data_IF_465492521080
#
_entry.id   IF_465492521080
#
_cell.length_a   1.000
_cell.length_b   1.000
_cell.length_c   1.000
_cell.angle_alpha   90.00
_cell.angle_beta   90.00
_cell.angle_gamma   90.00
#
_symmetry.space_group_name_H-M   'P 1'
#
loop_
_entity.id
_entity.type
_entity.pdbx_description
1 polymer ?
#
# COMPACT_ATOMS: atom_id res chain seq x y z
N UNK A 1 -9.16 -23.88 12.17
CA UNK A 1 -8.87 -23.41 10.95
C UNK A 1 -7.54 -22.58 10.67
N UNK A 2 -7.62 -23.41 9.32
CA UNK A 2 -5.63 -22.96 9.02
C UNK A 2 -5.70 -21.89 8.18
N UNK A 3 -4.87 -20.99 8.17
CA UNK A 3 -5.16 -19.74 7.84
C UNK A 3 -5.26 -19.89 6.05
N UNK A 4 -4.64 -20.98 5.45
CA UNK A 4 -5.22 -21.03 4.21
C UNK A 4 -6.49 -21.69 3.72
N UNK A 5 -6.89 -22.18 4.43
CA UNK A 5 -8.88 -22.50 4.48
C UNK A 5 -9.40 -21.29 4.84
N UNK A 6 -9.22 -19.99 5.94
CA UNK A 6 -9.29 -18.68 6.12
C UNK A 6 -9.41 -18.01 4.62
N UNK A 7 -8.78 -18.14 3.99
CA UNK A 7 -7.95 -17.22 2.99
C UNK A 7 -8.67 -17.94 1.56
N UNK A 8 -9.50 -18.91 1.69
CA UNK A 8 -10.16 -19.93 0.39
C UNK A 8 -11.50 -19.30 0.69
N UNK A 9 -12.18 -19.22 2.21
CA UNK A 9 -13.41 -18.93 2.34
C UNK A 9 -13.96 -17.09 1.94
N UNK A 10 -12.89 -16.66 2.75
CA UNK A 10 -12.83 -15.02 2.04
C UNK A 10 -13.03 -14.70 0.77
N UNK A 11 -11.90 -15.55 0.32
CA UNK A 11 -11.93 -14.94 -1.55
C UNK A 11 -13.20 -15.79 -2.37
N UNK A 12 -13.75 -16.77 -1.90
CA UNK A 12 -14.81 -17.43 -2.42
C UNK A 12 -16.34 -16.79 -2.25
N UNK A 13 -16.10 -16.01 -1.06
CA UNK A 13 -17.34 -15.07 -0.65
C UNK A 13 -17.60 -13.85 -1.36
N UNK A 14 -15.96 -12.75 -1.14
CA UNK A 14 -15.79 -12.05 -1.92
C UNK A 14 -16.32 -11.90 -3.21
N UNK A 15 -15.93 -12.91 -4.15
CA UNK A 15 -16.33 -13.41 -5.66
C UNK A 15 -17.53 -13.53 -5.50
N UNK A 16 -18.07 -13.50 -4.68
CA UNK A 16 -19.48 -14.18 -4.82
C UNK A 16 -20.21 -12.85 -4.57
N UNK A 17 -20.26 -12.29 -3.62
CA UNK A 17 -20.34 -10.70 -3.47
C UNK A 17 -20.36 -9.86 -4.80
N UNK A 18 -18.82 -9.94 -5.42
CA UNK A 18 -19.16 -9.15 -6.92
C UNK A 18 -19.28 -9.43 -8.05
N UNK A 19 -20.14 -10.70 -8.02
CA UNK A 19 -21.11 -11.41 -8.73
C UNK A 19 -22.32 -10.41 -9.17
N UNK A 20 -22.83 -9.85 -7.80
CA UNK A 20 -24.20 -9.48 -7.43
C UNK A 20 -23.76 -8.23 -7.51
N UNK A 21 -22.67 -7.26 -7.66
CA UNK A 21 -22.25 -5.93 -7.40
C UNK A 21 -22.35 -4.46 -8.93
N UNK A 22 -22.85 -5.63 -9.96
CA UNK A 22 -22.90 -4.94 -11.22
C UNK A 22 -24.39 -4.72 -11.31
N UNK A 23 -25.37 -5.34 -10.51
CA UNK A 23 -26.85 -4.69 -9.99
C UNK A 23 -27.03 -4.09 -8.87
N UNK A 24 -26.17 -4.10 -7.87
CA UNK A 24 -26.34 -3.25 -6.66
C UNK A 24 -24.91 -2.89 -6.19
N UNK A 25 -24.32 -2.22 -6.21
CA UNK A 25 -23.03 -1.82 -5.79
C UNK A 25 -23.05 -1.48 -4.53
N UNK A 26 -23.87 -0.51 -4.06
CA UNK A 26 -23.85 0.30 -2.66
C UNK A 26 -24.17 -0.82 -2.05
N UNK A 27 -25.45 -1.56 -2.33
CA UNK A 27 -25.71 -2.74 -0.93
C UNK A 27 -24.90 -3.46 -0.99
N UNK A 28 -24.00 -4.26 -2.17
CA UNK A 28 -23.11 -5.06 -2.46
C UNK A 28 -21.72 -4.54 -1.15
N UNK A 29 -21.38 -3.69 -1.01
CA UNK A 29 -20.07 -3.00 -0.23
C UNK A 29 -20.79 -3.51 1.13
N UNK A 30 -21.53 -2.23 1.50
CA UNK A 30 -22.32 -2.52 2.76
C UNK A 30 -22.16 -3.86 3.65
N UNK A 31 -23.28 -4.75 2.79
CA UNK A 31 -23.12 -6.33 3.06
C UNK A 31 -21.37 -7.14 3.26
N UNK A 32 -20.75 -6.50 2.34
CA UNK A 32 -19.23 -7.09 2.33
C UNK A 32 -18.63 -6.46 3.83
N UNK A 33 -18.60 -4.64 3.77
CA UNK A 33 -18.21 -4.29 5.38
C UNK A 33 -18.82 -5.16 6.71
N UNK A 34 -20.38 -5.28 6.51
CA UNK A 34 -20.65 -5.89 7.72
C UNK A 34 -20.22 -7.00 7.93
N UNK A 35 -20.14 -7.55 6.85
CA UNK A 35 -19.60 -9.30 7.42
C UNK A 35 -18.21 -9.57 7.51
N UNK A 36 -17.63 -8.31 6.77
CA UNK A 36 -16.16 -8.71 7.43
C UNK A 36 -15.74 -8.15 8.41
N UNK A 37 -16.89 -7.37 9.10
CA UNK A 37 -16.58 -6.65 10.94
C UNK A 37 -17.24 -8.30 11.67
N UNK A 38 -18.11 -8.80 11.22
CA UNK A 38 -18.62 -10.29 11.74
C UNK A 38 -17.32 -11.28 11.80
N UNK A 39 -16.58 -11.25 10.62
CA UNK A 39 -15.34 -12.14 11.01
C UNK A 39 -14.00 -11.53 11.27
N UNK A 40 -14.18 -10.34 11.49
CA UNK A 40 -12.91 -9.85 12.22
C UNK A 40 -12.33 -10.13 14.08
N UNK A 41 -11.32 -10.53 13.75
CA UNK A 41 -10.86 -11.09 14.47
C UNK A 41 -9.32 -10.10 15.38
N UNK A 42 -8.74 -9.12 14.68
CA UNK A 42 -7.97 -8.46 14.82
C UNK A 42 -8.43 -7.05 15.31
N UNK A 43 -7.66 -6.02 16.42
CA UNK A 43 -8.17 -5.12 16.39
C UNK A 43 -8.32 -3.63 14.91
N UNK A 44 -6.84 -4.23 14.23
CA UNK A 44 -6.50 -3.45 12.77
C UNK A 44 -8.07 -3.72 12.17
N UNK A 45 -8.54 -5.05 12.04
CA UNK A 45 -9.73 -5.46 10.99
C UNK A 45 -10.92 -4.62 11.71
N UNK A 46 -11.21 -4.87 13.31
CA UNK A 46 -12.06 -4.12 13.22
C UNK A 46 -12.41 -2.94 13.47
N UNK A 47 -11.16 -2.06 13.83
CA UNK A 47 -11.05 -0.84 13.69
C UNK A 47 -11.40 0.04 12.03
N UNK A 48 -10.42 -0.97 11.32
CA UNK A 48 -10.86 -0.36 9.71
C UNK A 48 -12.07 -0.42 9.68
N UNK A 49 -12.45 -1.93 9.71
CA UNK A 49 -14.27 -1.94 9.30
C UNK A 49 -15.55 -1.34 9.77
N UNK A 50 -15.10 -1.01 10.89
CA UNK A 50 -16.04 0.25 11.41
C UNK A 50 -15.75 1.61 10.99
N UNK A 51 -14.50 2.06 10.78
CA UNK A 51 -14.85 3.27 9.92
C UNK A 51 -14.97 2.66 9.01
N UNK A 52 -15.04 2.01 7.43
CA UNK A 52 -15.33 1.66 6.37
C UNK A 52 -17.08 1.92 6.87
N UNK A 53 -17.64 1.49 7.63
CA UNK A 53 -18.85 1.03 7.69
C UNK A 53 -19.73 2.43 8.10
N UNK A 54 -19.06 3.35 8.96
CA UNK A 54 -19.00 4.66 9.05
C UNK A 54 -19.49 5.41 8.49
N UNK A 55 -18.35 5.10 7.39
CA UNK A 55 -18.32 5.84 5.72
C UNK A 55 -19.52 5.85 5.03
N UNK A 56 -20.00 4.40 5.18
CA UNK A 56 -20.95 3.95 4.13
C UNK A 56 -22.57 4.39 4.42
N UNK A 57 -22.39 4.82 5.75
CA UNK A 57 -23.76 4.97 6.36
C UNK A 57 -24.03 6.57 5.72
N UNK A 58 -23.24 7.18 4.85
CA UNK A 58 -23.66 8.51 4.35
C UNK A 58 -23.92 8.05 2.52
N UNK A 59 -25.37 8.05 2.70
CA UNK A 59 -25.68 7.26 1.44
C UNK A 59 -25.47 8.03 0.35
N UNK A 60 -25.05 9.19 0.60
CA UNK A 60 -24.27 10.36 -0.40
C UNK A 60 -23.06 10.31 -0.50
N UNK A 61 -22.46 9.25 -0.44
CA UNK A 61 -20.75 9.31 -0.17
C UNK A 61 -20.45 9.28 -1.46
N UNK A 62 -19.46 9.85 -2.21
CA UNK A 62 -18.72 9.76 -3.78
C UNK A 62 -17.86 8.35 -2.98
N UNK A 63 -17.39 7.37 -2.28
CA UNK A 63 -16.89 6.46 -2.38
C UNK A 63 -18.33 5.25 -2.74
N UNK A 64 -19.89 5.30 -2.96
CA UNK A 64 -20.17 4.30 -3.88
C UNK A 64 -20.03 4.53 -5.44
N UNK A 65 -19.91 5.98 -6.02
CA UNK A 65 -19.60 6.22 -7.37
C UNK A 65 -17.81 5.59 -7.69
N UNK A 66 -17.45 5.93 -6.71
CA UNK A 66 -15.46 5.18 -6.62
C UNK A 66 -15.44 3.75 -6.93
N UNK A 67 -16.59 3.38 -6.33
CA UNK A 67 -16.11 1.81 -6.21
C UNK A 67 -17.01 1.17 -7.29
N UNK A 68 -18.00 1.41 -7.79
CA UNK A 68 -19.00 1.38 -9.43
C UNK A 68 -17.59 1.49 -10.46
N UNK A 69 -17.11 3.04 -10.35
CA UNK A 69 -15.73 3.18 -11.61
C UNK A 69 -14.68 1.96 -11.50
N UNK A 70 -14.51 1.84 -9.70
CA UNK A 70 -13.25 0.42 -10.03
C UNK A 70 -13.70 -0.59 -10.45
N UNK A 71 -15.30 -1.06 -9.90
CA UNK A 71 -15.51 -2.32 -10.31
C UNK A 71 -15.73 -2.64 -11.76
N UNK A 72 -16.24 -1.50 -12.85
CA UNK A 72 -16.38 -1.60 -13.48
C UNK A 72 -15.11 -1.45 -14.77
N UNK A 73 -13.79 -0.63 -14.21
CA UNK A 73 -12.88 -0.63 -15.35
C UNK A 73 -11.62 -0.96 -14.85
N UNK A 74 -11.58 -1.64 -13.55
CA UNK A 74 -10.40 -2.50 -13.62
C UNK A 74 -10.98 -4.02 -13.14
N UNK A 75 -9.74 -5.16 -13.44
CA UNK A 75 -9.72 -6.51 -13.12
C UNK A 75 -10.28 -6.77 -12.04
N UNK A 76 -11.64 -7.44 -11.52
CA UNK A 76 -12.03 -8.15 -10.51
C UNK A 76 -10.91 -8.47 -9.54
N UNK A 77 -10.10 -10.05 -10.70
CA UNK A 77 -9.38 -10.66 -9.90
C UNK A 77 -8.14 -9.55 -9.34
N UNK A 78 -7.54 -8.97 -9.47
CA UNK A 78 -6.77 -7.77 -9.32
C UNK A 78 -6.95 -6.79 -7.85
N UNK A 79 -8.23 -6.49 -8.45
CA UNK A 79 -8.82 -6.17 -6.82
C UNK A 79 -8.82 -6.65 -5.42
N UNK A 80 -9.47 -8.24 -5.94
CA UNK A 80 -9.11 -9.40 -5.03
C UNK A 80 -7.95 -9.61 -4.44
N UNK A 81 -7.04 -9.79 -5.32
CA UNK A 81 -5.57 -10.62 -4.77
C UNK A 81 -5.06 -9.37 -4.20
N UNK A 82 -5.03 -8.36 -4.62
CA UNK A 82 -4.44 -7.52 -3.97
C UNK A 82 -4.87 -6.81 -2.72
N UNK A 83 -6.23 -6.94 -2.20
CA UNK A 83 -7.01 -6.99 -1.45
C UNK A 83 -6.72 -7.84 -0.67
N UNK A 84 -6.50 -9.17 -0.77
CA UNK A 84 -6.42 -10.50 0.23
C UNK A 84 -5.28 -10.25 0.54
N UNK A 85 -4.08 -9.46 0.12
CA UNK A 85 -2.97 -9.57 0.24
C UNK A 85 -2.17 -8.61 1.06
N UNK A 86 -2.88 -7.41 0.91
CA UNK A 86 -3.17 -6.23 2.01
C UNK A 86 -3.95 -6.58 3.30
N UNK A 87 -5.13 -6.64 3.40
CA UNK A 87 -5.20 -7.45 4.06
C UNK A 87 -5.28 -8.27 5.15
N UNK A 88 -5.39 -9.41 4.50
CA UNK A 88 -5.73 -10.91 4.96
C UNK A 88 -3.93 -11.65 5.25
N UNK A 89 -3.05 -11.09 4.24
CA UNK A 89 -1.45 -11.48 4.41
C UNK A 89 -1.04 -10.62 5.07
N UNK A 90 -1.04 -9.53 4.84
CA UNK A 90 -0.54 -8.45 5.76
C UNK A 90 -0.96 -8.04 6.96
N UNK A 91 -2.12 -7.57 6.99
CA UNK A 91 -3.01 -6.77 8.59
C UNK A 91 -3.71 -8.19 9.27
N UNK A 92 -3.02 -9.01 9.14
CA UNK A 92 -3.95 -10.42 9.84
C UNK A 92 -3.31 -11.58 9.91
N UNK A 93 -2.76 -12.10 8.99
CA UNK A 93 -2.04 -13.40 9.35
C UNK A 93 -0.41 -12.66 9.45
N UNK A 94 0.23 -12.04 8.72
CA UNK A 94 1.36 -11.36 9.02
C UNK A 94 1.51 -10.70 10.50
N UNK A 95 0.59 -9.84 10.76
CA UNK A 95 0.08 -9.08 12.06
C UNK A 95 0.45 -9.93 13.37
N UNK A 96 -0.26 -11.48 12.96
CA UNK A 96 0.24 -12.84 14.29
C UNK A 96 1.63 -13.13 14.42
N UNK A 97 2.39 -12.98 13.17
CA UNK A 97 3.33 -13.57 13.23
C UNK A 97 4.30 -12.06 13.79
N UNK A 98 4.37 -10.90 13.58
CA UNK A 98 4.63 -9.95 13.79
C UNK A 98 4.57 -9.54 15.10
N UNK A 99 3.40 -9.89 16.13
CA UNK A 99 3.11 -9.70 17.28
C UNK A 99 3.90 -10.90 18.35
N UNK A 100 3.63 -11.92 17.84
CA UNK A 100 4.43 -13.09 18.22
C UNK A 100 6.24 -13.09 18.10
N UNK A 101 6.88 -12.33 17.08
CA UNK A 101 8.23 -12.32 17.30
C UNK A 101 8.09 -10.96 18.26
N UNK A 102 7.46 -10.19 18.45
CA UNK A 102 7.68 -9.20 19.28
C UNK A 102 7.04 -9.80 20.80
N UNK A 103 6.44 -10.40 21.11
CA UNK A 103 6.20 -11.48 22.05
C UNK A 103 7.28 -12.07 22.66
N UNK A 104 8.21 -12.82 22.09
CA UNK A 104 9.06 -13.87 22.00
C UNK A 104 10.79 -13.26 21.77
N UNK A 105 10.74 -12.29 21.03
CA UNK A 105 12.02 -12.09 20.70
C UNK A 105 12.60 -10.43 21.32
N UNK A 106 11.25 -9.85 21.38
CA UNK A 106 11.15 -8.19 21.61
C UNK A 106 11.54 -7.56 20.18
N UNK A 107 12.00 -8.12 19.14
CA UNK A 107 12.24 -7.48 18.16
C UNK A 107 10.57 -6.95 17.79
N UNK A 108 10.55 -5.49 17.11
CA UNK A 108 9.97 -4.48 16.18
C UNK A 108 10.47 -5.00 14.77
N UNK A 109 8.92 -5.12 14.69
CA UNK A 109 9.38 -5.63 13.00
C UNK A 109 8.08 -5.01 12.14
N UNK A 110 8.47 -4.16 11.15
CA UNK A 110 7.41 -3.25 10.86
C UNK A 110 6.76 -4.40 9.91
N UNK A 111 5.31 -4.00 9.49
CA UNK A 111 4.50 -4.85 8.53
C UNK A 111 3.79 -4.82 7.39
N UNK A 112 5.29 -3.54 6.56
CA UNK A 112 5.56 -3.05 5.42
C UNK A 112 6.86 -2.92 5.63
N UNK A 113 7.59 -3.07 3.92
CA UNK A 113 8.82 -2.41 3.92
C UNK A 113 8.80 -1.39 2.68
N UNK A 114 9.68 -0.37 2.78
CA UNK A 114 10.10 0.34 1.25
C UNK A 114 11.69 0.03 0.59
N UNK A 115 11.04 -0.58 -0.59
CA UNK A 115 12.35 -0.50 -1.47
C UNK A 115 12.82 0.43 -2.18
N UNK A 116 13.79 1.10 -1.97
CA UNK A 116 14.41 1.63 -3.26
C UNK A 116 15.30 0.50 -4.06
N UNK A 117 14.65 0.36 -5.54
CA UNK A 117 15.50 -0.63 -6.47
C UNK A 117 16.34 -0.24 -7.40
N UNK A 118 17.54 0.04 -7.67
CA UNK A 118 18.09 0.13 -9.14
C UNK A 118 17.70 -0.54 -9.98
N UNK A 119 16.97 -0.66 -10.99
CA UNK A 119 16.29 -1.71 -11.89
C UNK A 119 17.85 -1.60 -12.70
N UNK A 120 18.23 -0.93 -12.72
CA UNK A 120 19.61 -1.68 -13.56
C UNK A 120 20.47 -2.93 -12.59
N UNK A 121 20.58 -3.06 -11.71
CA UNK A 121 20.97 -3.76 -10.60
C UNK A 121 21.19 -5.41 -11.36
N UNK A 122 22.27 -6.04 -11.68
CA UNK A 122 22.80 -7.16 -12.03
C UNK A 122 22.11 -8.43 -11.39
N UNK A 123 21.07 -9.44 -12.10
CA UNK A 123 20.54 -10.40 -11.02
C UNK A 123 19.44 -9.75 -10.04
N UNK A 124 18.82 -8.86 -10.48
CA UNK A 124 18.11 -7.66 -9.69
C UNK A 124 17.10 -9.11 -8.70
N UNK A 125 16.52 -9.77 -9.60
CA UNK A 125 15.52 -10.94 -9.21
C UNK A 125 16.29 -12.23 -8.22
N UNK A 126 17.33 -12.14 -7.94
CA UNK A 126 18.04 -12.63 -6.80
C UNK A 126 18.61 -12.77 -5.76
N UNK A 127 18.96 -11.36 -6.05
CA UNK A 127 19.35 -10.37 -4.97
C UNK A 127 18.29 -10.13 -4.15
N UNK A 128 17.51 -9.41 -4.66
CA UNK A 128 16.12 -9.05 -3.78
C UNK A 128 15.14 -10.21 -3.47
N UNK A 129 15.04 -11.29 -3.86
CA UNK A 129 14.12 -12.33 -3.25
C UNK A 129 14.18 -12.48 -2.37
N UNK A 130 15.74 -12.83 -1.43
CA UNK A 130 15.77 -13.26 0.06
C UNK A 130 15.34 -12.57 0.85
N UNK A 131 15.05 -10.95 0.15
CA UNK A 131 14.20 -9.91 1.57
C UNK A 131 12.97 -10.21 1.12
N UNK A 132 12.24 -10.78 0.30
CA UNK A 132 10.68 -11.12 0.45
C UNK A 132 10.80 -12.46 1.27
N UNK A 133 11.31 -13.71 1.33
CA UNK A 133 11.67 -14.92 2.07
C UNK A 133 11.72 -14.69 3.22
N UNK A 134 12.77 -13.59 3.51
CA UNK A 134 13.11 -13.14 5.30
C UNK A 134 11.96 -12.00 5.76
N UNK A 135 11.49 -11.28 5.03
CA UNK A 135 10.01 -10.69 4.90
C UNK A 135 8.98 -11.56 5.13
N UNK A 136 8.43 -12.21 4.79
CA UNK A 136 7.56 -13.63 4.50
C UNK A 136 7.80 -14.23 6.16
N UNK A 137 9.16 -14.73 6.48
CA UNK A 137 9.27 -15.03 7.86
C UNK A 137 9.11 -14.25 8.90
N UNK A 138 9.20 -12.82 8.83
CA UNK A 138 8.92 -11.89 10.16
C UNK A 138 7.59 -11.60 9.95
N UNK A 139 6.69 -12.04 8.75
CA UNK A 139 5.49 -11.71 9.08
C UNK A 139 5.02 -10.19 7.63
N UNK A 140 5.95 -10.01 7.05
CA UNK A 140 6.19 -8.89 6.24
C UNK A 140 5.49 -8.94 4.71
N UNK A 141 4.31 -8.67 4.34
CA UNK A 141 3.40 -9.55 3.08
C UNK A 141 3.14 -8.09 2.42
N UNK A 142 3.59 -6.60 2.50
CA UNK A 142 3.14 -5.67 2.32
C UNK A 142 4.28 -4.38 1.47
N UNK A 143 4.62 -4.69 0.61
CA UNK A 143 6.51 -3.51 0.03
C UNK A 143 5.79 -2.92 -1.23
N UNK A 144 6.56 -1.62 -0.63
CA UNK A 144 6.46 -0.60 -1.39
C UNK A 144 7.82 -0.38 -2.63
N UNK A 145 7.71 -0.63 -3.63
CA UNK A 145 8.81 -0.84 -4.48
C UNK A 145 9.10 0.80 -5.20
N UNK A 146 10.02 1.20 -5.18
CA UNK A 146 10.34 2.17 -5.73
C UNK A 146 11.52 1.89 -6.83
N UNK A 147 11.45 2.78 -7.76
CA UNK A 147 12.60 2.80 -9.22
C UNK A 147 12.91 4.35 -9.68
N UNK A 148 13.54 4.91 -9.98
CA UNK A 148 13.37 5.75 -10.55
C UNK A 148 13.70 5.71 -12.33
N UNK A 149 13.86 4.58 -12.68
CA UNK A 149 14.01 4.01 -13.85
C UNK A 149 12.95 3.38 -14.44
N UNK A 150 13.43 1.81 -15.79
CA UNK A 150 12.74 0.91 -16.07
C UNK A 150 12.22 0.55 -14.84
N UNK A 151 10.62 0.27 -14.61
CA UNK A 151 10.11 -0.45 -13.96
C UNK A 151 9.42 -1.84 -14.36
N UNK A 152 9.56 -2.07 -15.41
CA UNK A 152 9.09 -3.50 -16.41
C UNK A 152 10.36 -4.53 -15.77
N UNK A 153 12.10 -4.24 -15.23
CA UNK A 153 12.79 -5.50 -15.62
C UNK A 153 12.08 -5.72 -13.60
N UNK A 154 11.36 -4.67 -12.78
CA UNK A 154 11.00 -5.44 -11.54
C UNK A 154 9.96 -6.32 -11.39
N UNK A 155 9.20 -6.82 -12.50
CA UNK A 155 8.15 -7.72 -12.66
C UNK A 155 8.35 -9.10 -12.61
N UNK A 156 9.46 -9.49 -12.51
CA UNK A 156 9.89 -10.98 -12.51
C UNK A 156 9.70 -11.39 -11.13
N UNK A 157 10.81 -10.19 -10.55
CA UNK A 157 10.55 -10.19 -8.57
C UNK A 157 9.21 -10.36 -8.09
N UNK A 158 8.61 -9.01 -8.86
CA UNK A 158 7.01 -9.11 -8.12
C UNK A 158 5.98 -10.84 -8.37
N UNK A 159 6.42 -11.12 -9.39
CA UNK A 159 5.63 -12.44 -10.22
C UNK A 159 5.61 -13.24 -9.16
N UNK A 160 7.40 -13.31 -7.93
CA UNK A 160 7.85 -14.58 -7.77
C UNK A 160 6.99 -14.45 -6.39
N UNK A 161 6.36 -13.52 -5.92
CA UNK A 161 5.87 -13.05 -4.71
C UNK A 161 4.34 -12.48 -4.57
N UNK A 162 3.34 -13.49 -5.35
CA UNK A 162 2.29 -13.61 -5.82
C UNK A 162 1.47 -13.53 -4.18
N UNK A 163 2.14 -13.50 -2.66
CA UNK A 163 1.36 -13.58 -1.75
C UNK A 163 1.30 -12.45 -0.79
N UNK A 164 2.06 -11.35 -1.45
CA UNK A 164 2.73 -10.10 -1.33
C UNK A 164 1.55 -9.03 -2.08
N UNK A 165 1.06 -8.38 -0.98
CA UNK A 165 0.44 -7.01 -1.58
C UNK A 165 1.93 -5.86 -2.09
N UNK A 166 1.99 -5.50 -3.57
CA UNK A 166 3.02 -4.93 -4.08
C UNK A 166 2.45 -3.68 -4.81
N UNK A 167 3.04 -2.62 -3.97
CA UNK A 167 2.97 -1.44 -4.39
C UNK A 167 4.03 -0.84 -5.33
N UNK A 168 4.10 -0.81 -6.55
CA UNK A 168 5.24 -0.25 -7.57
C UNK A 168 5.16 1.45 -7.63
N UNK A 169 5.68 2.26 -6.95
CA UNK A 169 6.05 3.51 -7.08
C UNK A 169 7.15 4.04 -8.58
N UNK A 170 6.56 4.69 -9.22
CA UNK A 170 7.39 4.72 -10.61
C UNK A 170 7.02 5.83 -11.29
N UNK A 171 8.05 6.88 -11.90
CA UNK A 171 7.60 7.91 -13.18
C UNK A 171 6.41 7.53 -13.95
N UNK A 172 5.75 8.44 -14.26
CA UNK A 172 4.84 8.35 -15.17
C UNK A 172 4.87 8.42 -16.58
N UNK A 173 6.11 8.92 -16.84
CA UNK A 173 7.34 8.30 -18.27
C UNK A 173 7.42 6.92 -18.08
N UNK A 174 7.17 6.10 -17.73
CA UNK A 174 8.15 4.85 -17.65
C UNK A 174 6.30 3.79 -18.12
N UNK A 175 5.51 4.84 -17.67
CA UNK A 175 4.19 4.00 -18.10
C UNK A 175 3.88 3.57 -19.75
N UNK A 176 3.91 2.78 -19.75
CA UNK A 176 4.10 2.40 -21.83
C UNK A 176 2.62 1.11 -21.71
N UNK A 177 2.16 0.99 -23.09
CA UNK A 177 1.22 -0.06 -23.44
C UNK A 177 1.98 -1.11 -23.23
N UNK A 178 3.57 -1.48 -23.51
CA UNK A 178 4.55 -2.45 -23.12
C UNK A 178 4.40 -2.90 -21.69
N UNK A 179 4.76 -1.53 -21.30
CA UNK A 179 4.58 -1.90 -19.30
C UNK A 179 3.67 -2.57 -18.98
N UNK A 180 2.15 -1.81 -19.66
CA UNK A 180 0.93 -2.25 -19.32
C UNK A 180 0.98 -3.59 -19.53
N UNK A 181 0.71 -4.01 -20.66
CA UNK A 181 1.03 -5.58 -21.45
C UNK A 181 1.24 -6.61 -20.31
N UNK A 182 3.10 -6.46 -20.09
CA UNK A 182 4.17 -7.13 -19.37
C UNK A 182 3.02 -6.72 -17.86
N UNK A 183 2.48 -5.49 -17.70
CA UNK A 183 2.11 -6.33 -16.30
C UNK A 183 0.64 -6.65 -15.76
N UNK A 184 0.22 -7.01 -17.26
CA UNK A 184 -1.20 -7.77 -17.28
C UNK A 184 -1.55 -8.92 -16.09
N UNK A 185 -0.91 -9.88 -15.69
CA UNK A 185 -0.87 -11.52 -15.77
C UNK A 185 -0.70 -10.85 -13.40
N UNK A 186 -0.47 -9.84 -13.66
CA UNK A 186 -0.13 -10.00 -12.07
C UNK A 186 -1.12 -9.02 -11.26
N UNK A 187 -1.46 -9.98 -10.18
CA UNK A 187 -2.74 -9.92 -9.86
C UNK A 187 -2.46 -8.84 -8.57
N UNK A 188 -1.67 -9.00 -7.86
CA UNK A 188 -0.81 -8.73 -6.28
C UNK A 188 -0.34 -7.13 -6.33
N UNK A 189 -0.56 -6.74 -7.67
CA UNK A 189 0.23 -5.30 -8.03
C UNK A 189 -0.73 -4.17 -7.62
N UNK A 190 -0.17 -2.77 -7.39
CA UNK A 190 -1.18 -1.55 -7.50
C UNK A 190 0.62 -0.81 -8.24
N UNK A 191 0.21 0.08 -9.43
CA UNK A 191 0.89 0.94 -9.96
C UNK A 191 0.95 1.56 -9.13
N UNK A 192 1.61 2.55 -8.90
CA UNK A 192 1.81 4.27 -8.00
C UNK A 192 2.13 4.88 -9.12
N UNK A 193 1.44 5.74 -9.80
CA UNK A 193 2.03 6.63 -10.92
C UNK A 193 2.64 8.21 -9.90
N UNK A 194 3.65 8.92 -10.35
CA UNK A 194 4.03 9.80 -10.09
C UNK A 194 3.41 10.82 -10.59
N UNK A 195 2.83 12.02 -9.63
CA UNK A 195 2.24 13.27 -10.33
C UNK A 195 3.18 13.97 -10.50
N UNK A 196 2.96 14.44 -12.09
CA UNK A 196 3.85 15.02 -13.16
C UNK A 196 2.84 15.55 -14.62
N UNK A 197 3.43 15.84 -15.27
CA UNK A 197 3.39 16.29 -16.64
C UNK A 197 2.81 15.26 -17.47
N UNK A 198 3.00 14.02 -17.11
CA UNK A 198 2.50 12.82 -17.94
C UNK A 198 1.31 12.01 -17.62
N UNK A 199 1.35 12.19 -16.10
CA UNK A 199 0.16 11.20 -15.09
C UNK A 199 -1.29 10.95 -16.26
N UNK A 200 -1.53 11.87 -16.56
CA UNK A 200 -2.74 11.82 -17.70
C UNK A 200 -2.86 10.59 -18.71
N UNK A 201 -1.80 10.41 -19.07
CA UNK A 201 -1.71 9.40 -20.23
C UNK A 201 -1.41 8.28 -19.41
N UNK A 202 -0.58 8.12 -18.78
CA UNK A 202 0.00 7.22 -17.94
C UNK A 202 -1.47 6.27 -17.01
N UNK A 203 -2.23 7.37 -16.58
CA UNK A 203 -3.35 6.76 -15.72
C UNK A 203 -4.43 6.22 -17.12
N UNK A 204 -4.76 6.89 -17.91
CA UNK A 204 -5.30 6.25 -19.20
C UNK A 204 -4.47 4.60 -19.44
N UNK A 205 -3.16 4.82 -19.85
CA UNK A 205 -3.21 3.30 -20.33
C UNK A 205 -3.15 2.50 -19.34
N UNK A 206 -3.33 2.62 -18.33
CA UNK A 206 -3.11 1.87 -16.97
C UNK A 206 -5.13 1.43 -17.10
N UNK A 207 -5.89 2.41 -16.72
CA UNK A 207 -7.17 2.02 -17.01
C UNK A 207 -7.76 1.55 -17.89
N UNK A 208 -7.29 1.69 -19.44
CA UNK A 208 -7.54 0.86 -20.93
C UNK A 208 -7.16 -0.48 -20.69
N UNK A 209 -6.22 -1.33 -20.09
CA UNK A 209 -5.67 -2.64 -19.74
C UNK A 209 -5.90 -2.61 -18.41
N UNK A 210 -7.00 -2.23 -17.69
CA UNK A 210 -7.81 -2.60 -16.12
C UNK A 210 -6.88 -2.99 -15.34
N UNK A 211 -5.74 -2.52 -15.01
CA UNK A 211 -4.71 -2.44 -13.87
C UNK A 211 -4.91 -1.46 -13.05
N UNK A 212 -5.23 -2.31 -11.46
CA UNK A 212 -5.32 -1.59 -10.54
C UNK A 212 -3.74 -0.04 -10.19
N UNK A 213 -4.11 0.63 -10.49
CA UNK A 213 -3.36 2.10 -10.06
C UNK A 213 -3.61 2.98 -8.70
N UNK A 214 -2.50 3.86 -8.63
CA UNK A 214 -3.24 5.22 -8.17
C UNK A 214 -2.39 6.22 -8.32
N UNK A 215 -2.44 7.56 -7.52
CA UNK A 215 -1.57 8.45 -8.25
C UNK A 215 -1.18 8.89 -6.80
N UNK A 216 0.39 9.25 -6.86
CA UNK A 216 1.15 9.41 -5.60
C UNK A 216 1.97 11.09 -5.72
N UNK A 217 2.34 11.69 -4.80
CA UNK A 217 2.88 12.55 -4.93
C UNK A 217 4.19 13.42 -4.14
N UNK A 218 5.21 13.12 -4.12
CA UNK A 218 6.42 13.03 -3.28
C UNK A 218 6.11 14.49 -3.25
N UNK A 219 6.26 15.49 -1.38
CA UNK A 219 5.81 16.81 -1.85
C UNK A 219 7.16 17.69 -0.83
N UNK A 220 7.66 18.87 -1.29
CA UNK A 220 7.87 19.62 -0.67
C UNK A 220 7.40 20.67 -0.28
N UNK A 221 7.95 21.24 0.34
CA UNK A 221 7.16 22.34 2.00
C UNK A 221 6.37 23.42 0.70
N UNK A 222 7.25 23.63 0.18
CA UNK A 222 6.42 24.96 -1.23
C UNK A 222 5.07 23.85 -1.67
N UNK A 223 5.41 22.56 -2.43
CA UNK A 223 4.44 22.66 -3.03
C UNK A 223 3.41 21.54 -2.13
N UNK A 224 3.64 21.63 -0.63
CA UNK A 224 2.29 21.24 0.54
C UNK A 224 0.79 21.98 0.45
N UNK A 225 1.21 23.22 -0.57
CA UNK A 225 -0.10 23.92 -0.74
C UNK A 225 -1.32 23.35 -1.64
N UNK A 226 -1.02 22.39 -2.85
CA UNK A 226 -1.81 21.56 -3.58
C UNK A 226 -2.49 20.61 -2.79
N UNK A 227 -1.69 19.83 -1.77
CA UNK A 227 -2.39 19.02 -0.72
C UNK A 227 -3.20 19.72 -0.15
N UNK A 228 -3.17 20.49 0.56
CA UNK A 228 -3.89 21.45 1.76
C UNK A 228 -5.12 22.44 0.88
N UNK A 229 -5.33 22.84 -0.30
CA UNK A 229 -6.14 23.15 -0.84
C UNK A 229 -7.08 22.07 -1.49
N UNK A 230 -6.59 20.96 -1.41
CA UNK A 230 -7.43 19.78 -2.36
C UNK A 230 -7.39 19.56 -3.64
N UNK A 231 -6.59 20.03 -4.45
CA UNK A 231 -6.35 20.63 -5.90
C UNK A 231 -5.83 19.30 -6.41
N UNK A 232 -5.22 18.70 -5.57
CA UNK A 232 -4.40 17.03 -5.97
C UNK A 232 -5.55 16.24 -5.79
N UNK A 233 -5.87 16.43 -5.01
CA UNK A 233 -7.37 15.39 -4.50
C UNK A 233 -8.20 15.23 -5.54
N UNK A 234 -8.64 16.52 -6.02
CA UNK A 234 -9.83 17.06 -7.32
C UNK A 234 -9.37 16.60 -8.76
N UNK A 235 -7.71 16.43 -8.94
CA UNK A 235 -7.02 15.97 -10.11
C UNK A 235 -7.18 14.69 -10.09
N UNK A 236 -7.11 13.90 -8.97
CA UNK A 236 -7.00 12.24 -8.81
C UNK A 236 -8.52 11.82 -8.82
N UNK A 237 -8.92 12.35 -8.70
CA UNK A 237 -10.88 12.09 -8.97
C UNK A 237 -10.73 12.21 -10.47
N UNK A 238 -10.10 13.19 -11.10
CA UNK A 238 -10.46 13.33 -12.72
C UNK A 238 -10.16 12.13 -13.57
N UNK A 239 -9.05 11.61 -12.89
CA UNK A 239 -8.11 10.66 -13.39
C UNK A 239 -8.79 9.41 -13.04
N UNK A 240 -10.17 9.10 -12.53
CA UNK A 240 -10.84 7.97 -12.04
C UNK A 240 -9.34 6.82 -11.11
N UNK A 241 -8.67 7.52 -10.24
CA UNK A 241 -7.94 7.06 -9.06
C UNK A 241 -8.61 6.56 -8.04
N UNK A 242 -8.54 5.26 -7.50
CA UNK A 242 -9.37 4.89 -6.13
C UNK A 242 -8.70 5.53 -4.80
N UNK A 243 -7.25 5.18 -5.07
CA UNK A 243 -5.96 6.39 -4.32
C UNK A 243 -5.87 7.54 -4.88
N UNK A 244 -4.98 8.02 -3.90
CA UNK A 244 -4.52 9.48 -3.80
C UNK A 244 -3.34 9.39 -2.67
N UNK A 245 -2.15 9.24 -3.20
CA UNK A 245 -0.88 8.75 -1.98
C UNK A 245 0.05 10.39 -1.79
N UNK A 246 0.30 10.43 -0.89
CA UNK A 246 1.31 11.70 -0.88
C UNK A 246 2.15 10.91 0.23
N UNK A 247 3.80 11.45 0.20
CA UNK A 247 4.76 11.09 0.84
C UNK A 247 5.49 12.61 0.84
N UNK A 248 6.29 12.68 2.39
CA UNK A 248 6.81 14.01 2.22
C UNK A 248 8.26 13.46 2.03
N UNK A 249 8.84 15.13 1.49
CA UNK A 249 10.12 14.83 1.20
C UNK A 249 10.86 15.04 2.28
N UNK A 250 11.88 14.22 2.92
CA UNK A 250 12.65 14.00 4.09
C UNK A 250 13.21 15.42 4.59
N UNK A 251 12.72 16.49 3.79
CA UNK A 251 13.31 17.71 4.50
C UNK A 251 12.03 18.80 4.76
N UNK A 252 10.95 18.55 4.43
CA UNK A 252 9.40 19.01 4.98
C UNK A 252 9.51 18.54 6.64
N UNK A 253 9.01 20.39 6.90
CA UNK A 253 9.34 20.34 8.67
C UNK A 253 7.89 19.51 8.92
N UNK A 254 8.32 18.87 10.46
CA UNK A 254 7.30 17.90 11.24
C UNK A 254 5.88 19.02 11.43
N UNK A 255 5.78 20.05 11.06
CA UNK A 255 4.45 20.57 11.05
C UNK A 255 3.79 20.64 9.64
N UNK A 256 4.58 20.97 8.77
CA UNK A 256 4.00 20.56 7.34
C UNK A 256 3.37 19.29 7.22
N UNK A 257 4.55 18.10 7.46
CA UNK A 257 4.11 16.96 7.83
C UNK A 257 2.64 16.72 8.15
N UNK A 258 2.46 17.22 9.58
CA UNK A 258 1.50 17.12 10.47
C UNK A 258 0.26 17.68 9.64
N UNK A 259 0.18 18.78 9.31
CA UNK A 259 -0.62 19.49 8.58
C UNK A 259 -0.82 18.68 7.41
N UNK A 260 -0.43 18.72 6.55
CA UNK A 260 -0.82 17.62 5.86
C UNK A 260 -2.09 16.13 6.31
N UNK A 261 -0.99 15.29 6.93
CA UNK A 261 -1.90 14.23 7.37
C UNK A 261 -2.84 14.81 7.62
N UNK A 262 -3.46 15.84 8.65
CA UNK A 262 -4.56 15.70 8.98
C UNK A 262 -5.75 16.35 7.98
N UNK A 263 -5.22 17.12 7.07
CA UNK A 263 -5.94 17.66 5.75
C UNK A 263 -6.00 15.96 5.19
N UNK A 264 -5.18 14.90 4.43
CA UNK A 264 -5.96 14.05 3.95
C UNK A 264 -6.58 12.95 4.84
N UNK A 265 -6.26 13.23 6.03
CA UNK A 265 -7.40 12.52 7.12
C UNK A 265 -9.07 12.96 7.45
N UNK A 266 -8.91 14.50 7.08
CA UNK A 266 -10.11 15.31 6.99
C UNK A 266 -10.67 15.25 5.96
N UNK A 267 -10.09 15.23 4.72
CA UNK A 267 -10.41 14.84 2.99
C UNK A 267 -11.42 13.32 3.23
N UNK A 268 -10.59 12.28 3.80
CA UNK A 268 -11.31 10.68 3.99
C UNK A 268 -12.29 10.51 4.67
N UNK A 269 -11.92 11.19 5.34
CA UNK A 269 -13.07 11.01 6.99
C UNK A 269 -14.51 11.82 6.35
N UNK A 270 -14.20 13.17 5.87
CA UNK A 270 -15.28 13.90 4.88
C UNK A 270 -16.15 13.17 3.60
N UNK A 271 -15.16 12.51 3.27
CA UNK A 271 -15.62 11.49 1.95
C UNK A 271 -16.01 13.10 1.07
N UNK A 272 -14.66 14.22 0.51
CA UNK A 272 -14.85 14.93 -0.11
C UNK A 272 -14.81 14.92 -1.79
N UNK A 273 -14.21 13.83 -1.85
CA UNK A 273 -13.39 13.14 -3.21
C UNK A 273 -13.88 11.89 -3.77
N UNK A 274 -13.79 11.35 -5.40
CA UNK A 274 -13.82 9.64 -5.84
C UNK A 274 -12.37 9.44 -5.81
N UNK A 275 -11.78 9.43 -4.97
CA UNK A 275 -10.57 9.20 -4.32
C UNK A 275 -10.33 8.59 -2.70
N UNK A 276 -9.32 8.03 -1.96
CA UNK A 276 -9.32 7.74 -0.87
C UNK A 276 -7.52 8.26 -0.63
N UNK A 277 -7.71 9.77 -0.31
CA UNK A 277 -6.04 10.37 0.43
C UNK A 277 -5.29 9.37 1.74
N UNK A 278 -4.33 9.07 1.36
CA UNK A 278 -3.52 8.21 2.10
C UNK A 278 -2.09 9.26 2.01
N UNK A 279 -2.12 9.49 3.53
CA UNK A 279 -0.40 9.92 4.02
C UNK A 279 0.49 8.83 4.09
N UNK A 280 1.15 8.13 3.12
CA UNK A 280 1.71 7.00 2.98
C UNK A 280 3.03 6.31 4.10
N UNK A 281 3.07 7.48 5.54
CA UNK A 281 4.03 7.65 6.10
C UNK A 281 3.56 7.59 7.42
N UNK A 282 2.03 8.40 7.74
CA UNK A 282 1.57 8.56 8.75
C UNK A 282 0.16 7.41 9.25
N UNK A 283 -0.15 7.13 7.97
CA UNK A 283 -1.30 5.78 7.34
C UNK A 283 -0.09 4.82 7.98
N UNK A 284 0.83 4.37 7.18
CA UNK A 284 1.82 3.35 7.61
C UNK A 284 2.08 3.13 9.23
N UNK A 285 2.58 4.17 9.99
CA UNK A 285 2.60 4.28 11.39
C UNK A 285 2.02 4.24 11.84
N UNK A 286 0.27 4.24 11.60
CA UNK A 286 -0.84 4.28 12.35
C UNK A 286 -1.25 2.87 12.36
N UNK A 287 -1.05 2.39 10.87
CA UNK A 287 -1.59 0.99 11.17
C UNK A 287 -0.70 -0.29 12.01
N UNK A 288 0.62 0.28 11.89
CA UNK A 288 1.74 -0.52 12.38
C UNK A 288 1.74 -0.56 13.98
N UNK A 289 1.07 0.40 14.62
CA UNK A 289 0.56 1.03 16.27
C UNK A 289 -0.21 0.10 16.30
N UNK A 290 -1.18 -0.09 15.44
CA UNK A 290 -2.79 -0.85 15.74
C UNK A 290 -1.97 -2.43 16.38
N UNK A 291 -0.89 -3.09 15.05
CA UNK A 291 -0.86 -4.15 15.01
C UNK A 291 0.36 -4.82 16.23
N UNK A 292 1.46 -3.82 16.15
CA UNK A 292 2.55 -3.79 17.42
C UNK A 292 3.52 -2.84 17.09
N UNK A 293 2.86 -2.10 18.53
CA UNK A 293 3.53 -0.66 19.00
C UNK A 293 4.45 -1.24 19.94
N UNK A 294 6.17 -0.18 19.81
CA UNK A 294 5.86 1.06 19.18
C UNK A 294 6.64 0.48 17.81
N UNK A 295 5.91 1.29 16.57
CA UNK A 295 5.83 1.05 14.92
C UNK A 295 7.21 1.77 14.61
N UNK A 296 7.53 1.13 13.40
CA UNK A 296 8.53 1.37 12.63
C UNK A 296 8.27 1.67 11.23
N UNK A 297 8.37 2.79 10.32
CA UNK A 297 8.73 3.04 9.16
C UNK A 297 10.08 2.87 8.80
N UNK A 298 10.35 1.86 7.84
CA UNK A 298 11.56 1.65 7.23
C UNK A 298 11.77 1.46 6.21
N UNK A 299 12.93 1.82 5.32
CA UNK A 299 12.77 1.30 3.69
C UNK A 299 14.69 1.21 4.11
N UNK A 300 14.85 0.76 2.73
CA UNK A 300 16.43 0.14 1.67
C UNK A 300 16.47 1.20 0.95
N UNK A 301 17.51 1.75 0.68
CA UNK A 301 18.39 2.24 -0.66
C UNK A 301 18.40 1.61 -1.42
N UNK A 302 19.24 2.01 -2.67
CA UNK A 302 19.38 0.61 -4.04
C UNK A 302 20.87 0.07 -3.40
N UNK A 303 21.66 1.06 -2.88
CA UNK A 303 22.72 0.28 -1.94
C UNK A 303 22.48 -0.70 -1.22
N UNK A 304 21.64 -0.98 -0.70
CA UNK A 304 21.27 -1.82 0.38
C UNK A 304 21.02 -0.91 2.05
N UNK A 305 21.53 -0.40 2.13
CA UNK A 305 21.70 0.69 3.27
C UNK A 305 19.88 1.43 4.04
N UNK A 306 19.70 0.39 5.10
CA UNK A 306 18.68 1.10 5.84
C UNK A 306 18.34 2.62 6.26
N UNK A 307 16.89 2.74 5.70
CA UNK A 307 16.94 4.21 6.61
C UNK A 307 15.67 4.43 7.35
N UNK A 308 15.33 5.13 8.21
CA UNK A 308 14.11 5.31 8.91
C UNK A 308 13.57 6.75 8.29
N UNK A 309 12.30 6.63 7.87
CA UNK A 309 11.24 7.32 6.61
C UNK A 309 10.70 8.86 7.97
N UNK A 310 10.53 8.19 9.12
CA UNK A 310 10.30 9.48 10.35
C UNK A 310 11.21 10.08 11.02
N UNK A 311 12.53 9.83 11.03
CA UNK A 311 13.88 10.52 10.66
C UNK A 311 15.11 10.99 10.37
N UNK A 312 13.87 11.24 9.28
CA UNK A 312 14.49 12.65 7.79
C UNK A 312 15.04 11.76 7.01
N UNK A 313 14.56 10.45 6.91
CA UNK A 313 15.39 9.21 6.08
C UNK A 313 16.79 9.50 6.54
N UNK A 314 16.97 9.31 7.73
CA UNK A 314 18.59 9.20 8.47
C UNK A 314 19.22 7.65 8.31
N UNK A 315 20.15 8.04 7.61
CA UNK A 315 20.81 6.04 7.08
C UNK A 315 21.35 5.56 8.64
N UNK A 316 21.02 4.28 8.54
CA UNK A 316 21.73 3.64 9.53
C UNK A 316 22.69 2.83 8.95
N UNK A 317 24.07 2.18 10.28
CA UNK A 317 24.87 1.71 10.04
C UNK A 317 24.73 0.52 9.15
N UNK A 318 23.34 -0.20 8.89
CA UNK A 318 22.91 -1.10 8.35
C UNK A 318 22.43 -1.95 7.37
N UNK A 319 23.33 -2.92 6.51
CA UNK A 319 23.16 -3.26 4.98
C UNK A 319 22.10 -4.98 4.42
N UNK A 320 20.74 -4.42 3.76
CA UNK A 320 20.38 -5.91 3.71
C UNK A 320 21.07 -7.08 2.76
N UNK A 321 21.79 -6.19 2.31
CA UNK A 321 22.69 -7.36 1.22
C UNK A 321 23.76 -8.17 1.96
N UNK A 322 23.98 -7.47 3.36
CA UNK A 322 25.51 -7.80 4.07
C UNK A 322 24.86 -8.80 5.13
N UNK A 323 23.49 -8.13 6.00
CA UNK A 323 23.32 -8.88 6.82
C UNK A 323 21.41 -9.24 7.07
N UNK A 324 21.58 -10.36 7.18
CA UNK A 324 19.97 -10.38 7.51
C UNK A 324 19.05 -9.70 7.82
N UNK A 325 17.45 -9.79 7.59
CA UNK A 325 16.84 -8.91 7.83
C UNK A 325 16.19 -8.54 9.58
N UNK A 326 16.23 -9.63 9.74
CA UNK A 326 16.28 -10.29 11.25
C UNK A 326 17.02 -9.53 11.92
N UNK A 327 18.40 -9.77 11.83
CA UNK A 327 19.56 -9.30 12.63
C UNK A 327 19.89 -7.13 12.43
N UNK A 328 19.05 -7.06 11.34
CA UNK A 328 19.29 -5.71 11.30
C UNK A 328 18.32 -5.30 12.09
N UNK A 329 17.11 -5.31 11.92
CA UNK A 329 15.68 -5.53 12.81
C UNK A 329 16.23 -5.17 14.34
N UNK A 330 16.88 -6.87 14.66
CA UNK A 330 17.08 -6.42 16.25
C UNK A 330 18.15 -5.07 16.38
N UNK A 331 19.35 -5.21 16.07
CA UNK A 331 20.33 -4.46 16.06
C UNK A 331 19.71 -2.93 16.24
N UNK A 332 18.82 -2.29 14.81
CA UNK A 332 18.41 -1.00 14.37
C UNK A 332 17.43 -0.59 15.59
N UNK A 333 17.02 -1.40 16.39
CA UNK A 333 15.62 -1.14 17.15
C UNK A 333 16.36 -1.84 18.31
N UNK A 334 16.85 -2.52 18.88
CA UNK A 334 17.17 -2.95 20.57
C UNK A 334 18.34 -1.72 20.84
N UNK A 335 17.61 -0.60 20.87
CA UNK A 335 18.28 0.81 21.95
C UNK A 335 16.67 1.82 22.17
N UNK A 336 16.56 1.58 23.39
CA UNK A 336 15.70 2.31 24.06
C UNK A 336 15.81 2.30 25.11
N UNK A 337 17.11 2.98 25.62
CA UNK A 337 17.13 4.03 26.98
C UNK A 337 16.07 5.01 26.49
#
# INVERSE_FOLDING_TARGET
>A
MTAKTSRIIIKTFVKTALKDADEAPERCTRNLVDMALHFSKGRFQISFFEMARTMLNNENSPYYPLIEDALKHMDKDKLIEFGLNLGYNGCTMGAHIVRKIKRTENINVPWLLFLNIDSAHENLTESYQPIFDQGKDLGIYVYFLYTNKDPERLLPLIRQNEDCAIILLCGSDCITEDFADSAKDINHLLIGVNYDDHTDAACLVLRDHRLLYSVYRMFTEDESSEILSGSYYRYAEELHCPFSAVIADPTCSSETRGNVYKAAVGTRVAQKYRTIPIDLMYDAETVGNIISPPSSVIGFQPDGTIYNLRNNGKLLSHNIFKESLRDILQKSFSMGE
#
